data_IF_741202091491
#
_entry.id   IF_741202091491
#
_cell.length_a   1.000
_cell.length_b   1.000
_cell.length_c   1.000
_cell.angle_alpha   90.00
_cell.angle_beta   90.00
_cell.angle_gamma   90.00
#
_symmetry.space_group_name_H-M   'P 1'
#
loop_
_entity.id
_entity.type
_entity.pdbx_description
1 polymer ?
#
# COMPACT_ATOMS: atom_id res chain seq x y z
N UNK A 1 -5.87 4.92 -16.43
CA UNK A 1 -6.67 5.77 -17.46
C UNK A 1 -8.00 7.03 -17.11
N UNK A 2 -8.57 6.47 -15.88
CA UNK A 2 -9.81 8.10 -15.10
C UNK A 2 -9.10 8.47 -14.05
N UNK A 3 -8.01 7.77 -13.46
CA UNK A 3 -7.40 8.30 -12.10
C UNK A 3 -6.73 9.79 -12.27
N UNK A 4 -6.42 10.33 -13.85
CA UNK A 4 -5.91 11.46 -14.13
C UNK A 4 -6.44 12.40 -14.01
N UNK A 5 -7.95 12.05 -14.24
CA UNK A 5 -9.31 13.60 -14.92
C UNK A 5 -9.77 13.41 -13.44
N UNK A 6 -9.83 12.65 -12.50
CA UNK A 6 -10.58 13.20 -10.95
C UNK A 6 -9.69 14.36 -10.32
N UNK A 7 -10.47 15.53 -10.08
CA UNK A 7 -10.10 16.04 -8.85
C UNK A 7 -9.96 15.75 -7.47
N UNK A 8 -9.02 16.45 -6.69
CA UNK A 8 -8.32 16.20 -5.77
C UNK A 8 -9.67 15.63 -4.82
N UNK A 9 -10.70 16.41 -4.20
CA UNK A 9 -11.27 15.93 -3.60
C UNK A 9 -12.28 14.21 -3.80
N UNK A 10 -12.49 14.19 -5.34
CA UNK A 10 -12.63 13.05 -5.74
C UNK A 10 -11.43 12.00 -5.84
N UNK A 11 -10.79 12.00 -5.65
CA UNK A 11 -9.67 11.06 -5.50
C UNK A 11 -9.17 10.67 -3.52
N UNK A 12 -9.44 11.66 -3.13
CA UNK A 12 -9.25 11.36 -1.45
C UNK A 12 -10.62 10.65 -1.17
N UNK A 13 -11.49 11.28 -1.59
CA UNK A 13 -13.17 10.14 -1.12
C UNK A 13 -12.35 9.00 -1.99
N UNK A 14 -12.39 8.57 -2.92
CA UNK A 14 -11.67 7.12 -3.63
C UNK A 14 -11.09 6.40 -2.87
N UNK A 15 -10.36 7.09 -1.66
CA UNK A 15 -9.23 6.47 -1.33
C UNK A 15 -9.53 5.97 -0.01
N UNK A 16 -10.43 6.65 0.73
CA UNK A 16 -11.45 6.92 1.54
C UNK A 16 -12.33 5.46 1.74
N UNK A 17 -13.09 5.22 0.20
CA UNK A 17 -13.89 4.54 0.30
C UNK A 17 -13.08 3.15 0.12
N UNK A 18 -11.98 3.10 -0.65
CA UNK A 18 -11.10 1.66 -0.69
C UNK A 18 -10.67 1.68 0.91
N UNK A 19 -10.37 2.64 1.48
CA UNK A 19 -9.72 2.33 2.84
C UNK A 19 -10.86 1.62 3.42
N UNK A 20 -11.60 2.19 3.72
CA UNK A 20 -13.02 0.72 4.38
C UNK A 20 -13.52 -0.09 4.45
N UNK A 21 -13.47 -0.07 2.81
CA UNK A 21 -13.73 -1.57 2.42
C UNK A 21 -12.64 -2.49 2.81
N UNK A 22 -11.04 -2.13 3.02
CA UNK A 22 -9.76 -2.87 2.76
C UNK A 22 -10.34 -3.22 4.43
N UNK A 23 -10.21 -2.25 5.06
CA UNK A 23 -10.81 -2.42 7.19
C UNK A 23 -12.05 -3.34 7.09
N UNK A 24 -12.87 -3.33 6.29
CA UNK A 24 -14.14 -3.90 6.70
C UNK A 24 -13.65 -5.31 6.42
N UNK A 25 -12.58 -5.73 5.19
CA UNK A 25 -12.24 -7.43 4.91
C UNK A 25 -11.52 -7.67 5.93
N UNK A 26 -10.65 -6.82 6.16
CA UNK A 26 -9.25 -7.39 7.39
C UNK A 26 -9.96 -7.66 8.58
N UNK A 27 -10.77 -6.56 8.98
CA UNK A 27 -11.54 -6.94 10.46
C UNK A 27 -12.42 -8.57 9.98
N UNK A 28 -12.64 -8.26 9.05
CA UNK A 28 -13.65 -9.95 8.50
C UNK A 28 -12.59 -11.02 9.23
N UNK A 29 -11.59 -11.04 8.04
CA UNK A 29 -10.26 -11.75 8.12
C UNK A 29 -9.56 -11.55 9.08
N UNK A 30 -10.17 -11.15 9.86
CA UNK A 30 -8.72 -11.39 11.48
C UNK A 30 -8.41 -12.28 12.17
N UNK A 31 -7.37 -12.61 12.36
CA UNK A 31 -6.64 -13.51 12.94
C UNK A 31 -7.69 -14.69 14.10
N UNK A 32 -8.53 -13.81 14.83
CA UNK A 32 -9.83 -14.24 15.76
C UNK A 32 -10.98 -14.94 14.98
N UNK A 33 -11.34 -14.36 14.33
CA UNK A 33 -12.13 -14.98 13.30
C UNK A 33 -12.10 -16.07 12.07
N UNK A 34 -10.96 -15.48 11.26
CA UNK A 34 -10.46 -16.86 10.53
C UNK A 34 -9.73 -18.02 11.47
N UNK A 35 -9.17 -17.93 12.34
CA UNK A 35 -9.25 -19.12 13.46
C UNK A 35 -10.67 -19.58 13.69
N UNK A 36 -11.20 -18.94 14.37
CA UNK A 36 -12.69 -19.58 14.48
C UNK A 36 -13.47 -20.18 12.91
N UNK A 37 -13.81 -19.53 12.01
CA UNK A 37 -13.92 -19.99 10.99
C UNK A 37 -13.58 -21.43 10.36
N UNK A 38 -11.77 -21.49 10.79
CA UNK A 38 -11.59 -22.57 10.63
C UNK A 38 -11.78 -24.08 11.06
N UNK A 39 -12.22 -23.47 12.16
CA UNK A 39 -12.63 -24.84 13.35
C UNK A 39 -13.67 -25.32 12.79
N UNK A 40 -14.60 -24.93 12.16
CA UNK A 40 -16.22 -25.46 11.59
C UNK A 40 -16.24 -25.37 10.05
N UNK A 41 -15.18 -25.18 9.59
CA UNK A 41 -14.90 -25.16 7.93
C UNK A 41 -14.35 -26.47 7.85
N UNK A 42 -14.95 -27.26 6.88
CA UNK A 42 -14.00 -28.96 6.30
C UNK A 42 -13.26 -28.69 5.39
N UNK A 43 -11.68 -28.91 5.25
CA UNK A 43 -10.62 -28.25 4.57
C UNK A 43 -11.36 -28.29 3.21
N UNK A 44 -11.83 -29.01 2.81
CA UNK A 44 -12.68 -29.20 1.20
C UNK A 44 -13.30 -28.03 0.57
N UNK A 45 -13.59 -27.03 1.72
CA UNK A 45 -15.05 -26.12 1.37
C UNK A 45 -14.33 -24.53 1.12
N UNK A 46 -14.06 -24.17 0.47
CA UNK A 46 -13.72 -22.49 0.26
C UNK A 46 -14.68 -21.56 0.60
N UNK A 47 -14.66 -20.59 1.67
CA UNK A 47 -15.24 -19.22 1.60
C UNK A 47 -14.12 -18.38 1.58
N UNK A 48 -13.18 -18.31 0.21
CA UNK A 48 -12.12 -17.55 0.07
C UNK A 48 -12.41 -16.15 -0.72
N UNK A 49 -13.96 -16.05 -1.36
CA UNK A 49 -14.05 -15.24 -1.97
C UNK A 49 -13.88 -13.68 -0.96
N UNK A 50 -13.56 -13.16 0.28
CA UNK A 50 -13.80 -12.43 0.85
C UNK A 50 -11.88 -11.99 1.15
N UNK A 51 -10.91 -13.06 1.37
CA UNK A 51 -9.68 -13.08 1.29
C UNK A 51 -8.96 -12.80 -0.29
N UNK A 52 -9.74 -13.08 -1.06
CA UNK A 52 -9.40 -12.57 -2.54
C UNK A 52 -10.04 -11.12 -3.07
N UNK A 53 -10.92 -10.98 -2.64
CA UNK A 53 -11.65 -9.49 -2.81
C UNK A 53 -10.51 -8.54 -1.55
N UNK A 54 -10.22 -8.61 -0.53
CA UNK A 54 -9.25 -8.43 0.27
C UNK A 54 -7.88 -8.20 -0.41
N UNK A 55 -7.30 -9.26 -0.96
CA UNK A 55 -5.72 -9.00 -1.62
C UNK A 55 -6.10 -8.15 -3.15
N UNK A 56 -7.46 -8.37 -3.76
CA UNK A 56 -7.55 -7.32 -4.83
C UNK A 56 -7.70 -6.16 -4.40
N UNK A 57 -8.39 -5.95 -3.50
CA UNK A 57 -8.55 -4.39 -2.93
C UNK A 57 -7.36 -3.76 -2.64
N UNK A 58 -6.39 -4.55 -1.82
CA UNK A 58 -5.22 -3.87 -1.33
C UNK A 58 -4.35 -3.92 -2.69
N UNK A 59 -4.19 -4.50 -3.60
CA UNK A 59 -3.47 -4.41 -4.85
C UNK A 59 -4.37 -2.76 -5.61
N UNK A 60 -5.65 -2.49 -5.65
CA UNK A 60 -6.23 -1.44 -6.32
C UNK A 60 -5.67 -0.33 -5.35
N UNK A 61 -5.72 -0.46 -3.97
CA UNK A 61 -5.57 0.64 -3.37
C UNK A 61 -4.00 1.20 -3.42
N UNK A 62 -2.86 0.16 -3.38
CA UNK A 62 -1.54 0.34 -3.04
C UNK A 62 -1.43 1.02 -4.47
N UNK A 63 -1.84 0.61 -6.09
CA UNK A 63 -1.43 0.73 -7.19
C UNK A 63 -2.01 2.74 -7.15
N UNK A 64 -3.73 3.00 -6.59
CA UNK A 64 -4.06 4.38 -6.63
C UNK A 64 -2.80 4.78 -5.62
N UNK A 65 -2.69 4.61 -4.13
CA UNK A 65 -1.66 5.26 -3.45
C UNK A 65 -0.11 6.09 -4.16
N UNK A 66 0.30 4.50 -4.59
CA UNK A 66 1.57 4.89 -5.28
C UNK A 66 1.47 5.83 -6.78
N UNK A 67 0.53 5.49 -7.45
CA UNK A 67 0.13 6.32 -8.70
C UNK A 67 0.11 8.29 -8.40
N UNK A 68 -0.55 8.21 -7.08
CA UNK A 68 -0.66 9.58 -6.53
C UNK A 68 0.94 10.15 -6.05
N UNK A 69 1.49 9.18 -5.45
CA UNK A 69 2.90 9.86 -4.93
C UNK A 69 4.18 9.66 -5.80
N UNK A 70 3.57 9.22 -6.75
CA UNK A 70 5.13 8.59 -7.54
C UNK A 70 4.99 10.10 -8.62
N UNK A 71 3.66 11.06 -8.41
CA UNK A 71 3.65 12.15 -9.26
C UNK A 71 4.80 13.82 -9.09
N UNK A 72 5.09 13.15 -7.75
CA UNK A 72 5.76 14.35 -7.76
C UNK A 72 7.75 14.09 -7.83
N UNK A 73 8.13 13.16 -8.56
CA UNK A 73 9.51 13.02 -8.92
C UNK A 73 9.64 13.55 -10.24
N UNK A 74 8.82 14.50 -11.34
CA UNK A 74 8.75 14.95 -12.33
C UNK A 74 9.54 16.24 -12.10
N UNK A 75 10.47 16.82 -11.77
CA UNK A 75 11.22 18.32 -12.19
C UNK A 75 10.96 18.10 -14.27
N UNK A 76 10.26 18.93 -14.66
CA UNK A 76 10.22 19.59 -15.60
C UNK A 76 9.84 18.29 -16.86
N UNK A 77 8.78 17.81 -16.90
CA UNK A 77 7.99 17.60 -18.37
C UNK A 77 8.04 19.42 -18.72
N UNK A 78 8.52 19.73 -19.89
CA UNK A 78 8.84 21.06 -20.82
C UNK A 78 6.93 20.19 -22.24
N UNK A 79 6.41 20.99 -21.81
CA UNK A 79 5.11 21.20 -22.75
C UNK A 79 6.01 21.17 -23.80
N UNK A 80 5.55 20.40 -25.03
CA UNK A 80 6.32 21.10 -26.06
C UNK A 80 5.14 21.95 -26.65
N UNK A 81 5.60 23.43 -26.49
CA UNK A 81 5.15 24.39 -27.74
C UNK A 81 5.05 23.58 -29.31
N UNK A 82 3.76 23.02 -29.52
CA UNK A 82 3.34 23.25 -30.85
C UNK A 82 3.08 24.45 -31.14
N UNK A 83 3.81 25.27 -32.44
CA UNK A 83 4.09 26.44 -32.96
C UNK A 83 2.65 26.19 -34.15
N UNK A 84 1.58 27.28 -33.90
CA UNK A 84 0.50 26.93 -34.58
C UNK A 84 -0.38 28.26 -33.91
N UNK A 85 0.25 29.82 -34.88
CA UNK A 85 -1.01 30.78 -35.05
C UNK A 85 -1.97 31.25 -33.90
N UNK A 86 -1.72 32.58 -33.42
CA UNK A 86 -2.19 33.84 -33.53
C UNK A 86 -3.66 33.66 -33.15
N UNK A 87 -3.42 34.04 -31.78
CA UNK A 87 -4.23 35.59 -31.27
C UNK A 87 -5.58 35.36 -30.65
N UNK A 88 -5.74 35.40 -29.44
CA UNK A 88 -6.74 36.32 -28.43
C UNK A 88 -6.10 35.79 -26.67
N UNK A 89 -6.15 37.07 -26.69
CA UNK A 89 -5.85 37.65 -25.18
C UNK A 89 -6.54 36.65 -23.77
N UNK A 90 -6.09 35.91 -23.50
CA UNK A 90 -6.30 35.36 -21.97
C UNK A 90 -5.41 35.76 -21.24
N UNK A 91 -5.04 36.57 -20.38
CA UNK A 91 -4.93 36.29 -19.21
C UNK A 91 -4.73 35.38 -18.01
N UNK A 92 -4.04 34.54 -18.25
CA UNK A 92 -4.08 33.18 -17.57
C UNK A 92 -3.16 33.50 -16.46
N UNK A 93 -3.98 34.00 -14.98
CA UNK A 93 -3.55 34.31 -13.52
C UNK A 93 -2.74 33.46 -13.45
N UNK A 94 -1.26 33.95 -12.96
CA UNK A 94 -0.36 33.10 -12.21
C UNK A 94 -0.50 32.26 -11.53
N UNK A 95 -1.57 33.03 -10.67
CA UNK A 95 -1.99 32.77 -9.10
C UNK A 95 -2.98 31.16 -8.97
N UNK A 96 -3.24 30.86 -10.56
CA UNK A 96 -4.12 30.02 -11.01
C UNK A 96 -3.01 28.52 -11.04
N UNK A 97 -1.73 28.60 -11.58
CA UNK A 97 -1.22 27.26 -11.65
C UNK A 97 -0.60 27.71 -10.15
N UNK A 98 0.09 28.44 -9.30
CA UNK A 98 0.29 28.17 -7.96
C UNK A 98 -0.69 27.61 -6.76
N UNK A 99 -2.14 27.58 -7.27
CA UNK A 99 -3.19 27.26 -6.48
C UNK A 99 -2.97 25.59 -6.76
N UNK A 100 -3.02 25.40 -8.22
CA UNK A 100 -2.91 24.07 -8.68
C UNK A 100 -2.06 22.95 -8.24
N UNK A 101 -1.09 23.87 -8.37
CA UNK A 101 0.07 22.92 -7.26
C UNK A 101 0.36 22.29 -5.88
N UNK A 102 -0.12 24.04 -5.46
CA UNK A 102 -0.92 23.31 -3.82
C UNK A 102 -1.10 22.24 -3.51
N UNK A 103 -2.28 22.17 -4.07
CA UNK A 103 -3.70 21.32 -3.87
C UNK A 103 -2.93 20.03 -4.35
N UNK A 104 -2.31 19.53 -5.50
CA UNK A 104 -1.87 18.71 -5.66
C UNK A 104 -0.36 17.78 -4.59
N UNK A 105 -0.08 18.97 -4.18
CA UNK A 105 0.94 18.94 -2.68
C UNK A 105 0.48 17.90 -1.72
N UNK A 106 -0.60 18.91 -1.39
CA UNK A 106 -1.31 18.62 -0.24
C UNK A 106 -2.30 16.83 -0.21
N UNK A 107 -2.43 16.52 -1.82
CA UNK A 107 -2.97 15.29 -2.04
C UNK A 107 -1.83 14.69 -2.42
N UNK A 108 -0.88 14.72 -2.84
CA UNK A 108 0.30 13.94 -2.29
C UNK A 108 0.75 13.92 -1.03
N UNK A 109 0.71 14.64 -0.19
CA UNK A 109 0.88 14.79 1.40
C UNK A 109 -0.26 13.45 2.08
N UNK A 110 -1.50 13.76 1.69
CA UNK A 110 -2.42 12.39 2.19
C UNK A 110 -2.65 10.89 1.57
N UNK A 111 -2.10 10.68 0.33
CA UNK A 111 -1.64 9.84 -0.32
C UNK A 111 -0.46 9.48 0.40
N UNK A 112 0.75 9.93 0.84
CA UNK A 112 1.90 9.12 1.48
C UNK A 112 1.00 8.89 3.12
N UNK A 113 0.91 9.69 3.79
CA UNK A 113 0.18 9.03 5.16
C UNK A 113 -0.55 8.22 4.72
N UNK A 114 -1.36 7.82 4.14
CA UNK A 114 -2.50 6.94 3.52
C UNK A 114 -1.67 5.34 3.73
N UNK A 115 -0.56 5.55 2.76
CA UNK A 115 0.15 4.54 1.90
C UNK A 115 1.28 3.87 3.33
N UNK A 116 1.87 4.75 4.25
CA UNK A 116 2.30 3.99 5.14
C UNK A 116 1.69 3.69 6.18
N UNK A 117 0.50 4.43 6.53
CA UNK A 117 0.25 3.90 7.83
C UNK A 117 -0.65 2.42 6.93
N UNK A 118 -0.90 2.19 6.15
CA UNK A 118 -1.40 1.09 5.61
C UNK A 118 -0.36 -0.14 5.24
N UNK A 119 0.88 0.57 4.92
CA UNK A 119 1.78 -0.78 5.20
C UNK A 119 2.12 -0.80 6.28
N UNK A 120 2.17 -0.14 7.26
CA UNK A 120 2.47 -0.04 8.53
C UNK A 120 2.02 -1.05 9.48
N UNK A 121 0.52 -0.73 9.44
CA UNK A 121 -0.80 -1.77 9.99
C UNK A 121 -0.07 -2.89 9.74
N UNK A 122 -0.15 -3.28 8.20
CA UNK A 122 -0.10 -4.47 7.69
C UNK A 122 0.89 -5.46 8.24
N UNK A 123 2.50 -5.01 7.81
CA UNK A 123 3.30 -5.28 8.61
C UNK A 123 3.34 -5.41 9.97
N UNK A 124 2.66 -4.77 11.14
CA UNK A 124 1.97 -5.17 12.51
C UNK A 124 1.57 -5.93 12.58
N UNK A 125 0.69 -6.11 11.87
CA UNK A 125 -0.25 -7.41 12.21
C UNK A 125 0.37 -8.37 11.83
N UNK A 126 0.96 -8.52 10.64
CA UNK A 126 1.48 -9.92 10.28
C UNK A 126 2.91 -10.48 11.12
N UNK A 127 3.47 -9.15 11.71
CA UNK A 127 4.34 -9.63 13.07
C UNK A 127 3.86 -9.47 14.38
N UNK A 128 2.80 -9.53 15.06
CA UNK A 128 2.42 -10.15 15.71
C UNK A 128 1.27 -11.23 15.86
N UNK A 129 1.22 -11.87 14.64
CA UNK A 129 0.79 -12.71 14.52
C UNK A 129 1.67 -13.82 14.78
N UNK A 130 3.06 -13.65 14.63
CA UNK A 130 4.37 -14.21 14.45
C UNK A 130 4.61 -14.34 16.07
N UNK A 131 4.81 -13.23 16.85
CA UNK A 131 5.12 -13.12 18.39
C UNK A 131 4.52 -14.38 19.30
N UNK A 132 3.48 -14.77 18.66
CA UNK A 132 2.25 -15.87 20.05
C UNK A 132 2.83 -17.33 19.94
N UNK A 133 4.10 -17.25 19.59
CA UNK A 133 4.59 -18.54 19.39
C UNK A 133 4.98 -18.90 21.03
N UNK A 134 3.76 -19.48 21.87
CA UNK A 134 4.08 -19.95 23.37
C UNK A 134 3.19 -20.80 23.63
N UNK A 135 1.86 -20.28 22.64
CA UNK A 135 1.17 -21.71 23.18
C UNK A 135 0.54 -22.74 22.21
N UNK A 136 0.08 -23.79 22.53
CA UNK A 136 0.24 -25.42 21.97
C UNK A 136 -1.06 -25.04 20.34
N UNK A 137 -1.34 -24.02 19.76
CA UNK A 137 -2.16 -23.66 18.76
C UNK A 137 -1.36 -23.15 17.87
N UNK A 138 -0.51 -23.71 17.69
CA UNK A 138 0.72 -23.77 16.57
C UNK A 138 -0.04 -24.09 14.82
N UNK A 139 -0.44 -24.91 14.89
CA UNK A 139 -1.07 -25.30 13.45
C UNK A 139 -2.17 -24.53 12.96
N UNK A 140 -2.86 -23.90 13.76
CA UNK A 140 -3.96 -22.92 13.44
C UNK A 140 -3.78 -21.13 13.18
N UNK A 141 -2.14 -21.46 13.80
CA UNK A 141 -1.50 -19.94 13.39
C UNK A 141 -0.72 -20.17 12.09
N UNK A 142 0.10 -21.21 12.28
CA UNK A 142 0.76 -21.33 11.12
C UNK A 142 -0.39 -21.05 10.13
N UNK A 143 -1.85 -22.06 9.54
CA UNK A 143 -2.55 -22.59 8.57
C UNK A 143 -3.21 -20.56 8.81
N UNK A 144 -3.30 -19.78 9.22
CA UNK A 144 -3.86 -18.65 9.59
C UNK A 144 -2.57 -17.61 8.88
N UNK A 145 -1.71 -17.84 8.99
CA UNK A 145 -0.60 -17.15 8.05
C UNK A 145 -0.32 -17.61 6.87
N UNK A 146 -0.61 -18.73 6.65
CA UNK A 146 -0.49 -19.10 4.98
C UNK A 146 -1.39 -18.00 4.78
N UNK A 147 -2.92 -18.24 4.95
CA UNK A 147 -4.02 -17.33 4.27
C UNK A 147 -3.96 -15.89 3.83
N UNK A 148 -2.94 -15.56 5.02
CA UNK A 148 -3.04 -13.99 5.09
C UNK A 148 -1.55 -13.49 4.15
N UNK A 149 -0.57 -14.29 3.77
CA UNK A 149 0.78 -14.44 3.10
C UNK A 149 0.24 -13.55 1.80
N UNK A 150 -0.52 -13.77 1.25
CA UNK A 150 -0.73 -13.14 0.12
C UNK A 150 -1.07 -11.79 0.19
N UNK A 151 -1.36 -11.21 0.82
CA UNK A 151 -1.92 -9.95 1.52
C UNK A 151 -0.83 -8.99 2.03
N UNK A 152 1.01 -9.50 2.76
CA UNK A 152 1.52 -9.76 3.28
C UNK A 152 2.61 -9.29 2.38
N UNK A 153 2.61 -10.55 1.19
CA UNK A 153 3.20 -10.23 0.18
C UNK A 153 3.44 -9.18 -1.20
N UNK A 154 1.98 -9.51 -1.18
CA UNK A 154 1.78 -7.96 -1.91
C UNK A 154 1.92 -6.75 -1.53
N UNK A 155 1.58 -6.35 -0.32
CA UNK A 155 1.81 -4.85 0.66
C UNK A 155 3.51 -5.05 0.50
N UNK A 156 4.64 -5.88 0.84
CA UNK A 156 6.23 -5.85 0.73
C UNK A 156 6.63 -5.38 -0.94
N UNK A 157 6.37 -6.05 -2.04
CA UNK A 157 5.78 -6.01 -3.29
C UNK A 157 5.50 -4.62 -3.09
N UNK A 158 4.62 -3.70 -2.83
CA UNK A 158 3.96 -2.68 -2.89
C UNK A 158 5.52 -1.81 -2.42
N UNK A 159 5.57 -2.02 -1.08
CA UNK A 159 6.91 -0.97 -0.79
C UNK A 159 7.97 -1.09 -1.64
N UNK A 160 8.49 -2.31 -2.81
CA UNK A 160 9.47 -2.25 -3.43
C UNK A 160 9.44 -0.98 -4.22
N UNK A 161 8.60 -1.11 -4.67
CA UNK A 161 7.64 0.17 -5.60
C UNK A 161 7.48 1.59 -5.46
N UNK A 162 7.54 1.53 -4.07
CA UNK A 162 7.33 2.93 -2.97
C UNK A 162 8.65 3.89 -3.66
N UNK A 163 8.32 5.21 -3.47
CA UNK A 163 9.47 5.89 -3.75
C UNK A 163 10.46 6.47 -3.06
N UNK A 164 11.75 6.26 -3.25
CA UNK A 164 12.64 5.87 -2.39
C UNK A 164 12.87 7.08 -1.21
N UNK A 165 12.23 8.24 -1.55
CA UNK A 165 12.52 8.92 -0.60
C UNK A 165 11.25 9.27 0.33
N UNK A 166 10.26 8.16 0.08
CA UNK A 166 8.77 8.06 1.27
C UNK A 166 9.86 7.14 1.85
N UNK A 167 10.06 6.11 1.57
CA UNK A 167 10.92 5.35 1.98
C UNK A 167 11.87 5.48 3.11
N UNK A 168 12.61 6.37 2.50
CA UNK A 168 14.07 6.51 3.42
C UNK A 168 13.51 7.15 4.90
N UNK A 169 12.40 8.35 4.22
CA UNK A 169 11.75 9.18 5.97
C UNK A 169 10.91 8.10 6.41
N UNK A 170 10.75 7.18 6.31
CA UNK A 170 9.86 6.25 7.46
C UNK A 170 10.34 4.65 7.30
N UNK A 171 11.72 4.83 7.04
CA UNK A 171 12.25 3.81 7.56
C UNK A 171 12.54 3.14 8.80
N UNK A 172 12.46 4.58 9.66
CA UNK A 172 12.10 3.89 10.95
C UNK A 172 11.25 2.93 11.90
N UNK A 173 10.10 3.75 11.37
CA UNK A 173 8.93 2.77 11.55
C UNK A 173 8.71 1.72 10.91
N UNK A 174 9.11 1.50 9.59
CA UNK A 174 9.33 0.29 8.74
C UNK A 174 10.28 -0.46 9.81
N UNK A 175 11.11 -0.68 9.33
CA UNK A 175 12.67 -1.31 10.06
C UNK A 175 12.21 -2.50 11.10
N UNK A 176 11.44 -1.83 12.33
CA UNK A 176 11.26 -2.73 13.27
C UNK A 176 10.48 -3.69 13.12
N UNK A 177 9.82 -3.78 11.99
CA UNK A 177 8.46 -4.48 11.77
C UNK A 177 9.20 -5.51 10.69
N UNK A 178 10.02 -4.89 9.25
CA UNK A 178 10.59 -5.76 8.54
C UNK A 178 11.65 -6.56 9.38
N UNK A 179 12.43 -6.52 10.21
CA UNK A 179 13.44 -7.18 10.83
C UNK A 179 12.91 -8.19 11.60
N UNK A 180 11.29 -8.08 12.33
CA UNK A 180 10.28 -9.39 12.95
C UNK A 180 10.28 -9.96 11.62
N UNK A 181 9.98 -9.67 10.60
CA UNK A 181 9.33 -10.63 9.37
C UNK A 181 10.49 -11.55 8.78
N UNK A 182 11.52 -11.40 9.16
CA UNK A 182 12.54 -12.41 8.67
C UNK A 182 12.94 -13.44 9.06
N UNK A 183 12.08 -13.42 10.58
CA UNK A 183 12.07 -15.12 10.61
C UNK A 183 10.62 -15.51 10.58
N UNK A 184 9.52 -15.11 9.95
CA UNK A 184 9.05 -15.81 9.33
C UNK A 184 8.52 -16.82 9.26
N UNK A 185 7.56 -18.01 9.78
CA UNK A 185 7.35 -19.25 8.88
C UNK A 185 7.38 -19.39 7.26
N UNK A 186 6.42 -18.01 7.13
CA UNK A 186 6.22 -18.31 5.61
C UNK A 186 7.47 -18.08 4.72
N UNK A 187 7.76 -19.12 3.73
CA UNK A 187 9.00 -18.64 3.19
C UNK A 187 8.46 -17.64 2.13
N UNK A 188 7.38 -17.34 1.57
CA UNK A 188 7.26 -16.38 0.87
C UNK A 188 7.12 -14.97 1.31
N UNK A 189 6.91 -14.61 2.51
CA UNK A 189 6.96 -13.37 3.45
C UNK A 189 8.53 -13.09 3.10
N UNK A 190 9.19 -13.92 3.83
CA UNK A 190 10.60 -13.92 3.70
C UNK A 190 11.61 -13.39 2.48
N UNK A 191 11.12 -14.27 1.42
CA UNK A 191 11.69 -13.82 0.07
C UNK A 191 11.02 -12.41 -0.10
N UNK A 192 10.04 -12.25 -0.26
CA UNK A 192 9.54 -10.19 0.14
C UNK A 192 10.03 -9.92 0.40
N UNK A 193 10.54 -9.47 1.69
CA UNK A 193 11.41 -8.77 2.82
C UNK A 193 12.81 -8.77 1.89
N UNK A 194 12.96 -9.96 1.67
CA UNK A 194 14.33 -10.17 1.12
C UNK A 194 14.91 -9.16 -0.20
N UNK A 195 13.31 -9.16 -0.87
CA UNK A 195 13.01 -8.40 -2.36
C UNK A 195 13.69 -6.88 -2.21
N UNK A 196 13.01 -6.56 -0.73
CA UNK A 196 12.51 -5.20 -0.46
C UNK A 196 13.51 -4.46 -0.13
N UNK A 197 14.44 -5.11 0.92
CA UNK A 197 16.04 -4.80 1.20
C UNK A 197 16.67 -4.54 -0.18
N UNK A 198 16.66 -5.65 -0.70
CA UNK A 198 17.60 -5.38 -2.17
C UNK A 198 17.47 -4.45 -3.02
N UNK A 199 15.71 -3.95 -3.21
CA UNK A 199 15.58 -2.77 -4.18
C UNK A 199 15.66 -1.39 -3.37
N UNK A 200 14.84 -1.55 -2.32
CA UNK A 200 15.21 -0.54 -1.60
C UNK A 200 16.32 -0.03 -0.46
N UNK A 201 16.32 -1.29 0.28
CA UNK A 201 17.98 -0.44 1.02
C UNK A 201 19.11 -0.71 0.39
N UNK A 202 19.31 -0.93 -0.68
CA UNK A 202 20.19 -0.88 -1.79
C UNK A 202 20.75 0.43 -2.79
N UNK A 203 18.83 0.47 -2.61
CA UNK A 203 19.19 2.43 -3.37
C UNK A 203 19.64 3.60 -2.50
N UNK A 204 19.53 3.30 -1.27
CA UNK A 204 19.60 4.26 -0.17
C UNK A 204 20.85 4.03 0.33
N UNK A 205 21.72 3.16 0.48
CA UNK A 205 23.61 2.67 0.45
C UNK A 205 24.08 3.85 -0.49
N UNK A 206 25.07 4.51 0.27
CA UNK A 206 26.35 5.61 -0.62
C UNK A 206 27.19 4.50 -1.03
#
# INVERSE_FOLDING_TARGET
>A
KYWGKLKAPQKIAIMDILLSLLEFSASYNSYSNLRMRMHHIPAERPPLNLLRQELAGTSIYLDILQKTTSRFNGNGEEIPKSNGSQGVDTTLDDNTSSCITHFDEKLVGIAEEKLVSFCEQVLREASDLQSSVGETTNMHIHRVLELRSPIIVKVLKGMCLMNNQIFRRHLRDFYPLLVRLICCDQMDIRGAVGDLFRMQLKALLP
#
